data_IF_363010840121
#
_entry.id   IF_363010840121
#
_cell.length_a   1.000
_cell.length_b   1.000
_cell.length_c   1.000
_cell.angle_alpha   90.00
_cell.angle_beta   90.00
_cell.angle_gamma   90.00
#
_symmetry.space_group_name_H-M   'P 1'
#
loop_
_entity.id
_entity.type
_entity.pdbx_description
1 polymer ?
#
# COMPACT_ATOMS: atom_id res chain seq x y z
N UNK A 1 27.55 7.49 -2.96
CA UNK A 1 27.35 7.81 -1.52
C UNK A 1 26.60 6.08 -1.35
N UNK A 2 27.53 5.66 -0.83
CA UNK A 2 27.28 4.45 0.27
C UNK A 2 26.50 4.24 1.54
N UNK A 3 24.82 3.84 1.47
CA UNK A 3 24.48 3.66 2.89
C UNK A 3 24.77 2.57 3.82
N UNK A 4 25.22 3.58 4.81
CA UNK A 4 25.48 2.10 5.97
C UNK A 4 24.25 1.14 6.29
N UNK A 5 24.25 -0.14 5.91
CA UNK A 5 23.10 -1.21 6.59
C UNK A 5 23.44 -0.78 8.77
N UNK A 6 22.16 -0.30 9.16
CA UNK A 6 22.15 -0.08 10.27
C UNK A 6 21.40 0.91 11.03
N UNK A 7 20.08 0.50 11.77
CA UNK A 7 19.14 0.97 12.52
C UNK A 7 18.01 1.60 10.68
N UNK A 8 16.73 0.96 11.11
CA UNK A 8 15.49 1.18 10.43
C UNK A 8 15.24 2.72 11.49
N UNK A 9 14.95 3.74 10.89
CA UNK A 9 14.32 4.86 11.21
C UNK A 9 13.18 4.31 11.93
N UNK A 10 13.08 5.50 12.83
CA UNK A 10 11.66 4.91 13.95
C UNK A 10 10.59 4.89 13.15
N UNK A 11 9.48 4.11 12.63
CA UNK A 11 8.60 4.45 12.27
C UNK A 11 7.82 5.81 11.98
N UNK A 12 7.51 6.20 11.01
CA UNK A 12 6.85 7.27 10.68
C UNK A 12 5.38 7.06 10.74
N UNK A 13 4.87 6.51 10.74
CA UNK A 13 3.57 6.32 10.16
C UNK A 13 2.68 6.08 11.57
N UNK A 14 1.75 7.05 11.37
CA UNK A 14 0.30 7.52 12.46
C UNK A 14 -0.74 6.53 11.71
N UNK A 15 -1.40 5.74 12.90
CA UNK A 15 -2.63 5.32 12.01
C UNK A 15 -3.99 6.29 12.28
N UNK A 16 -4.49 6.27 11.50
CA UNK A 16 -5.86 6.92 11.14
C UNK A 16 -7.23 6.25 10.41
N UNK A 17 -8.26 7.10 10.53
CA UNK A 17 -9.66 6.13 10.30
C UNK A 17 -9.79 6.60 8.50
N UNK A 18 -10.45 5.37 8.34
CA UNK A 18 -10.94 5.48 6.64
C UNK A 18 -11.92 6.38 6.99
N UNK A 19 -11.80 7.33 5.93
CA UNK A 19 -12.65 9.06 5.57
C UNK A 19 -11.78 9.93 6.29
N UNK A 20 -10.59 9.72 7.03
CA UNK A 20 -9.36 10.66 7.14
C UNK A 20 -9.28 11.82 5.75
N UNK A 21 -9.76 13.32 5.69
CA UNK A 21 -10.17 14.03 4.44
C UNK A 21 -8.43 14.15 3.97
N UNK A 22 -7.76 14.08 4.96
CA UNK A 22 -6.15 14.45 4.03
C UNK A 22 -5.66 13.04 3.13
N UNK A 23 -6.04 11.89 3.84
CA UNK A 23 -6.04 10.70 3.07
C UNK A 23 -6.84 10.46 1.78
N UNK A 24 -7.93 10.82 2.31
CA UNK A 24 -9.07 10.91 1.15
C UNK A 24 -8.39 11.80 -0.18
N UNK A 25 -7.96 13.23 -0.04
CA UNK A 25 -7.53 14.01 -0.82
C UNK A 25 -6.17 13.40 -2.02
N UNK A 26 -5.18 12.79 -1.13
CA UNK A 26 -4.21 11.67 -1.29
C UNK A 26 -4.73 10.79 -1.95
N UNK A 27 -5.78 9.57 -2.07
CA UNK A 27 -6.18 8.37 -2.45
C UNK A 27 -7.14 8.89 -3.99
N UNK A 28 -7.62 10.41 -3.75
CA UNK A 28 -8.22 10.64 -5.12
C UNK A 28 -7.23 11.04 -6.32
N UNK A 29 -6.24 11.03 -6.20
CA UNK A 29 -5.07 11.73 -6.82
C UNK A 29 -4.13 10.14 -7.27
N UNK A 30 -4.95 9.06 -6.47
CA UNK A 30 -3.95 7.48 -6.64
C UNK A 30 -4.83 7.11 -7.80
N UNK A 31 -4.00 6.42 -9.10
CA UNK A 31 -4.74 5.77 -10.03
C UNK A 31 -5.80 4.90 -9.62
N UNK A 32 -5.75 3.94 -8.68
CA UNK A 32 -6.95 3.05 -8.68
C UNK A 32 -8.21 4.24 -7.59
N UNK A 33 -8.08 5.05 -7.70
CA UNK A 33 -9.35 5.78 -7.54
C UNK A 33 -10.14 5.76 -8.28
N UNK A 34 -11.37 4.97 -7.44
CA UNK A 34 -12.60 4.60 -8.05
C UNK A 34 -13.45 6.01 -8.11
N UNK A 35 -14.12 6.34 -9.21
CA UNK A 35 -14.93 7.25 -10.00
C UNK A 35 -16.02 7.15 -9.80
N UNK A 36 -17.42 7.67 -8.96
CA UNK A 36 -18.42 6.99 -9.14
C UNK A 36 -19.28 7.42 -10.44
N UNK A 37 -20.04 7.02 -11.17
CA UNK A 37 -20.84 7.55 -12.10
C UNK A 37 -21.79 8.65 -11.45
N UNK A 38 -22.68 7.96 -10.81
CA UNK A 38 -23.45 9.24 -9.83
C UNK A 38 -22.76 10.13 -9.42
N UNK A 39 -21.80 10.81 -9.38
CA UNK A 39 -21.10 11.90 -8.81
C UNK A 39 -21.10 11.69 -7.28
N UNK A 40 -21.45 11.25 -6.87
CA UNK A 40 -21.57 11.14 -5.18
C UNK A 40 -19.88 11.43 -4.66
N UNK A 41 -20.07 12.24 -3.35
CA UNK A 41 -19.11 12.62 -2.56
C UNK A 41 -18.56 11.60 -2.18
N UNK A 42 -17.44 10.75 -2.12
CA UNK A 42 -16.73 9.98 -1.29
C UNK A 42 -16.36 10.32 -0.11
N UNK A 43 -16.50 9.64 0.54
CA UNK A 43 -16.28 9.61 2.41
C UNK A 43 -15.10 8.88 3.15
N UNK A 44 -15.59 7.65 2.18
CA UNK A 44 -14.11 6.41 2.80
C UNK A 44 -14.08 5.90 1.50
N UNK A 45 -12.63 5.20 1.53
CA UNK A 45 -12.09 4.50 0.28
C UNK A 45 -10.91 3.67 0.75
N UNK A 46 -11.61 2.94 1.61
CA UNK A 46 -10.95 1.66 2.16
C UNK A 46 -11.39 0.22 1.59
N UNK A 47 -13.03 0.15 1.33
CA UNK A 47 -13.77 -0.53 1.52
C UNK A 47 -13.96 -1.63 2.16
N UNK A 48 -14.99 -2.43 2.21
CA UNK A 48 -15.37 -3.35 3.32
C UNK A 48 -14.11 -4.31 4.00
N UNK A 49 -14.37 -5.07 5.14
CA UNK A 49 -13.05 -5.71 5.60
C UNK A 49 -12.47 -5.21 7.09
N UNK A 50 -11.27 -6.08 7.38
CA UNK A 50 -10.42 -5.36 8.29
C UNK A 50 -9.33 -4.73 7.98
N UNK A 51 -8.58 -3.76 8.33
CA UNK A 51 -7.90 -2.12 7.73
C UNK A 51 -7.34 -1.77 8.49
N UNK A 52 -6.18 -1.11 8.11
CA UNK A 52 -5.38 -0.24 8.70
C UNK A 52 -5.03 0.77 7.71
N UNK A 53 -5.14 2.25 8.31
CA UNK A 53 -4.49 3.44 7.51
C UNK A 53 -3.71 3.94 8.34
N UNK A 54 -2.43 4.02 7.22
CA UNK A 54 -1.33 4.57 7.94
C UNK A 54 -0.99 5.90 7.28
N UNK A 55 -0.69 6.86 7.20
CA UNK A 55 -0.33 8.47 7.03
C UNK A 55 0.98 8.53 8.15
N UNK A 56 2.02 9.74 7.02
CA UNK A 56 2.95 10.68 7.81
C UNK A 56 2.26 11.72 8.90
N UNK A 57 2.94 11.92 9.79
CA UNK A 57 2.39 13.55 10.35
C UNK A 57 2.21 14.70 9.65
N UNK A 58 3.05 14.87 8.26
CA UNK A 58 2.92 15.97 7.24
C UNK A 58 0.96 15.08 6.46
N UNK A 59 1.17 14.31 6.10
CA UNK A 59 -0.13 13.56 5.15
C UNK A 59 0.45 13.69 3.61
N UNK A 60 1.63 13.53 3.50
CA UNK A 60 2.37 13.52 2.71
C UNK A 60 2.76 11.89 2.02
N UNK A 61 2.58 11.04 2.47
CA UNK A 61 2.66 9.68 2.21
C UNK A 61 1.09 8.61 3.07
N UNK A 62 1.05 8.04 2.25
CA UNK A 62 -0.65 7.00 2.44
C UNK A 62 -0.22 5.51 2.40
N UNK A 63 -0.66 4.63 3.45
CA UNK A 63 -0.37 3.21 3.05
C UNK A 63 -1.64 2.28 3.36
N UNK A 64 -2.30 1.82 3.15
CA UNK A 64 -3.73 0.85 3.16
C UNK A 64 -3.34 -0.65 3.14
N UNK A 65 -3.59 -1.00 4.40
CA UNK A 65 -3.87 -2.57 4.95
C UNK A 65 -5.13 -2.85 4.78
N UNK A 66 -5.46 -4.03 3.87
CA UNK A 66 -6.31 -4.61 4.18
C UNK A 66 -6.90 -6.06 4.01
N UNK A 67 -7.66 -6.55 5.06
CA UNK A 67 -8.07 -8.11 4.62
C UNK A 67 -9.29 -8.31 4.37
N UNK A 68 -9.24 -8.90 3.21
CA UNK A 68 -11.07 -8.90 2.93
C UNK A 68 -10.96 -10.24 1.63
N UNK A 69 -12.62 -10.51 1.24
CA UNK A 69 -13.08 -11.30 0.33
C UNK A 69 -12.82 -10.87 -0.93
N UNK A 70 -12.37 -11.43 -2.03
CA UNK A 70 -12.75 -11.20 -3.17
C UNK A 70 -12.91 -12.52 -4.29
N UNK A 71 -13.41 -12.16 -5.70
CA UNK A 71 -13.40 -13.03 -6.66
C UNK A 71 -12.12 -13.37 -7.22
N UNK A 72 -10.66 -12.78 -6.33
CA UNK A 72 -9.59 -13.13 -7.47
C UNK A 72 -9.06 -14.10 -7.18
N UNK A 73 -9.57 -14.55 -5.72
CA UNK A 73 -8.64 -16.13 -5.05
C UNK A 73 -7.37 -15.70 -4.53
N UNK A 74 -7.20 -14.16 -4.22
CA UNK A 74 -6.09 -13.79 -3.42
C UNK A 74 -5.92 -13.92 -1.90
N UNK A 75 -5.33 -14.58 -1.20
CA UNK A 75 -5.40 -14.70 -0.03
C UNK A 75 -4.12 -13.45 1.13
N UNK A 76 -4.70 -13.52 2.36
CA UNK A 76 -3.50 -12.58 2.93
C UNK A 76 -3.76 -11.25 3.34
N UNK A 77 -3.32 -10.29 3.23
CA UNK A 77 -3.53 -8.94 3.92
C UNK A 77 -3.19 -8.09 2.48
N UNK A 78 -3.24 -7.46 1.87
CA UNK A 78 -3.49 -6.35 0.94
C UNK A 78 -3.34 -5.21 1.21
N UNK A 79 -2.30 -4.58 0.44
CA UNK A 79 -1.83 -2.98 0.15
C UNK A 79 -2.90 -2.65 -0.46
N UNK A 80 -3.75 -2.05 -0.55
CA UNK A 80 -4.68 -1.74 -1.39
C UNK A 80 -4.45 -0.28 -1.40
N UNK A 81 -3.36 0.69 -0.92
CA UNK A 81 -3.47 1.70 -1.38
C UNK A 81 -2.08 2.29 -0.96
N UNK A 82 -0.96 2.57 -2.03
CA UNK A 82 0.64 3.49 -1.52
C UNK A 82 0.49 4.36 -2.22
N UNK A 83 0.39 5.35 -1.88
CA UNK A 83 1.39 6.66 -2.32
C UNK A 83 2.01 6.92 -1.42
N UNK A 84 3.45 7.84 -1.90
CA UNK A 84 4.69 8.81 -1.02
C UNK A 84 4.52 10.26 -2.08
N UNK A 85 4.19 11.06 -1.23
CA UNK A 85 4.42 12.29 -1.81
C UNK A 85 5.63 13.23 -0.97
N UNK A 86 5.87 12.53 -0.04
CA UNK A 86 7.16 12.86 1.25
C UNK A 86 8.72 12.80 0.70
N UNK A 87 9.99 13.19 1.30
CA UNK A 87 10.98 13.21 0.89
C UNK A 87 11.00 11.61 1.84
N UNK A 88 10.35 10.73 2.12
CA UNK A 88 10.89 9.54 2.33
C UNK A 88 11.50 8.37 1.49
N UNK A 89 11.77 7.66 1.39
CA UNK A 89 12.22 6.77 0.38
C UNK A 89 10.84 5.41 0.76
N UNK A 90 10.88 5.58 -0.28
CA UNK A 90 9.28 4.47 -1.02
C UNK A 90 9.55 2.96 -0.17
N UNK A 91 10.47 2.25 -0.28
CA UNK A 91 10.82 1.15 0.05
C UNK A 91 11.25 0.80 1.76
N UNK A 92 11.87 2.15 2.30
CA UNK A 92 11.95 2.25 3.88
C UNK A 92 10.43 2.39 4.54
N UNK A 93 9.43 3.41 3.68
CA UNK A 93 7.87 3.20 4.22
C UNK A 93 7.28 1.80 4.19
N UNK A 94 7.29 1.19 3.23
CA UNK A 94 6.70 0.13 3.10
C UNK A 94 7.29 -0.97 4.05
N UNK A 95 8.90 -0.96 3.86
CA UNK A 95 9.20 -2.49 5.54
C UNK A 95 8.84 -1.51 6.84
N UNK A 96 8.68 -0.30 6.91
CA UNK A 96 7.78 -0.44 8.48
C UNK A 96 6.39 -0.53 7.93
N UNK A 97 5.43 -0.20 7.08
CA UNK A 97 4.06 -0.84 6.89
C UNK A 97 4.27 -2.15 7.33
N UNK A 98 4.92 -3.15 6.55
CA UNK A 98 5.01 -4.17 7.04
C UNK A 98 5.39 -5.17 8.32
N UNK A 99 6.12 -4.12 8.42
CA UNK A 99 6.13 -4.68 10.52
C UNK A 99 5.12 -4.28 11.13
N UNK A 100 4.29 -3.29 10.47
CA UNK A 100 3.20 -2.82 11.80
C UNK A 100 2.03 -3.94 11.15
N UNK A 101 1.36 -4.45 10.07
CA UNK A 101 1.59 -5.52 9.59
C UNK A 101 1.30 -6.72 9.82
N UNK A 102 2.64 -7.16 10.09
CA UNK A 102 3.19 -8.31 10.76
C UNK A 102 2.54 -8.28 12.87
N UNK A 103 2.29 -7.29 12.99
CA UNK A 103 2.08 -7.29 14.53
C UNK A 103 0.51 -7.55 14.37
N UNK A 104 -0.07 -7.15 13.59
CA UNK A 104 -1.56 -7.06 13.92
C UNK A 104 -2.18 -8.13 13.04
N UNK A 105 -1.75 -8.72 11.97
CA UNK A 105 -1.95 -10.29 10.98
C UNK A 105 -0.18 -10.74 11.24
N UNK A 106 -0.33 -11.61 12.07
CA UNK A 106 0.85 -12.19 12.37
C UNK A 106 1.09 -13.20 11.07
N UNK A 107 1.99 -13.73 10.67
CA UNK A 107 2.22 -14.95 9.53
C UNK A 107 1.79 -14.82 8.41
N UNK A 108 0.66 -13.71 8.07
CA UNK A 108 0.02 -13.59 6.93
C UNK A 108 0.72 -13.14 5.84
N UNK A 109 0.48 -13.69 4.80
CA UNK A 109 1.02 -12.87 3.53
C UNK A 109 0.97 -11.95 2.86
N UNK A 110 1.72 -11.12 2.95
CA UNK A 110 1.38 -9.56 1.92
C UNK A 110 1.43 -9.52 0.90
N UNK A 111 0.21 -9.32 -0.06
CA UNK A 111 0.43 -8.64 -1.46
C UNK A 111 -0.55 -7.80 -2.01
N UNK A 112 0.10 -7.14 -3.06
CA UNK A 112 -0.30 -5.77 -3.54
C UNK A 112 -0.53 -6.16 -5.05
N UNK A 113 -1.04 -5.08 -5.81
CA UNK A 113 -1.38 -5.05 -7.36
C UNK A 113 -1.00 -3.70 -8.13
N UNK A 114 -0.42 -4.05 -8.75
CA UNK A 114 0.58 -2.79 -9.54
C UNK A 114 -0.21 -2.82 -11.11
N UNK A 115 -0.45 -1.79 -11.60
CA UNK A 115 -0.71 -1.20 -12.60
C UNK A 115 -0.03 -0.80 -13.51
N UNK A 116 0.94 -1.86 -14.19
CA UNK A 116 2.08 -1.39 -14.56
C UNK A 116 1.70 -0.03 -16.00
N UNK A 117 1.12 -0.07 -16.42
CA UNK A 117 0.38 1.56 -17.57
C UNK A 117 0.41 2.37 -16.26
N UNK A 118 0.44 2.76 -15.23
CA UNK A 118 0.13 3.69 -14.25
C UNK A 118 1.13 4.20 -13.81
N UNK A 119 2.55 3.75 -13.52
CA UNK A 119 3.35 3.71 -13.04
C UNK A 119 4.31 4.57 -14.18
N UNK A 120 5.33 5.64 -13.32
CA UNK A 120 6.08 6.57 -14.22
C UNK A 120 7.43 5.57 -14.54
N UNK A 121 7.80 4.57 -13.66
CA UNK A 121 9.19 3.58 -13.89
C UNK A 121 8.87 2.47 -14.57
N UNK A 122 9.94 2.46 -15.39
CA UNK A 122 9.98 0.88 -16.26
C UNK A 122 9.83 -0.05 -15.90
N UNK A 123 10.10 -0.50 -14.32
CA UNK A 123 10.13 -1.13 -13.29
C UNK A 123 8.90 -1.07 -12.28
N UNK A 124 8.05 -1.00 -12.97
CA UNK A 124 6.36 -1.27 -11.78
C UNK A 124 6.93 -1.95 -10.65
N UNK A 125 6.76 -1.30 -9.21
CA UNK A 125 6.68 -2.33 -8.47
C UNK A 125 8.00 -2.21 -8.08
N UNK A 126 8.70 -1.61 -8.77
CA UNK A 126 10.66 -1.63 -7.80
C UNK A 126 10.28 -0.90 -6.22
N UNK A 127 9.67 -0.44 -6.11
CA UNK A 127 9.49 0.23 -4.64
C UNK A 127 9.51 -1.25 -3.32
N UNK A 128 8.33 -2.00 -3.67
CA UNK A 128 8.44 -3.03 -2.90
C UNK A 128 9.49 -4.14 -3.11
N UNK A 129 10.38 -4.80 -4.45
CA UNK A 129 11.28 -5.54 -4.58
C UNK A 129 11.84 -4.94 -3.62
N UNK A 130 12.39 -3.16 -3.30
CA UNK A 130 13.82 -2.64 -2.53
C UNK A 130 13.35 -3.36 -1.65
N UNK A 131 11.89 -3.28 -0.94
CA UNK A 131 11.39 -3.68 0.57
C UNK A 131 11.87 -5.55 0.52
N UNK A 132 11.91 -6.14 -0.67
CA UNK A 132 12.45 -7.25 -0.43
C UNK A 132 10.72 -8.28 -1.15
N UNK A 133 9.97 -7.44 -1.48
CA UNK A 133 8.50 -7.87 -1.96
C UNK A 133 8.88 -8.78 -3.23
N UNK A 134 8.22 -10.36 -3.70
CA UNK A 134 8.87 -10.88 -5.38
C UNK A 134 7.36 -10.68 -5.98
N UNK A 135 7.80 -10.91 -7.29
CA UNK A 135 6.76 -10.76 -7.89
C UNK A 135 6.09 -12.14 -8.16
N UNK A 136 4.90 -12.15 -7.92
CA UNK A 136 3.85 -13.62 -7.84
C UNK A 136 2.65 -13.88 -8.95
N UNK A 137 3.22 -12.77 -10.20
CA UNK A 137 1.96 -13.06 -11.31
C UNK A 137 1.87 -12.07 -11.86
N UNK A 138 0.52 -12.28 -12.93
CA UNK A 138 -0.03 -11.53 -13.38
C UNK A 138 -1.61 -11.86 -13.13
N UNK A 139 -2.26 -10.83 -13.02
CA UNK A 139 -3.81 -11.24 -13.32
C UNK A 139 -4.65 -11.41 -14.15
N UNK A 140 -5.32 -11.85 -14.51
CA UNK A 140 -6.21 -11.90 -16.20
C UNK A 140 -6.82 -10.55 -16.97
N UNK A 141 -6.30 -9.10 -16.02
CA UNK A 141 -6.67 -7.80 -16.10
C UNK A 141 -4.96 -7.37 -16.45
N UNK A 142 -3.79 -7.71 -16.54
CA UNK A 142 -2.79 -7.25 -16.07
C UNK A 142 -1.99 -6.56 -15.16
N UNK A 143 -2.17 -7.07 -14.60
CA UNK A 143 -1.98 -5.98 -13.09
C UNK A 143 -0.99 -7.29 -12.46
N UNK A 144 0.26 -6.49 -12.48
CA UNK A 144 1.79 -7.06 -11.80
C UNK A 144 0.40 -7.48 -10.35
N UNK A 145 1.51 -8.82 -9.60
CA UNK A 145 1.13 -9.40 -8.58
C UNK A 145 2.15 -9.26 -7.49
N UNK A 146 2.60 -8.19 -6.34
CA UNK A 146 3.73 -8.69 -5.39
C UNK A 146 3.17 -9.28 -4.27
N UNK A 147 4.34 -9.74 -4.09
CA UNK A 147 3.89 -10.46 -2.44
C UNK A 147 4.95 -10.42 -1.28
N UNK A 148 4.95 -10.71 -0.04
CA UNK A 148 5.74 -11.44 0.89
C UNK A 148 5.28 -12.45 1.40
N UNK A 149 5.95 -13.53 2.20
CA UNK A 149 5.73 -14.14 2.80
C UNK A 149 5.27 -13.39 4.36
N UNK A 150 4.02 -13.65 5.48
CA UNK A 150 4.39 -13.87 6.53
C UNK A 150 4.87 -14.18 7.51
N UNK A 151 5.50 -13.26 8.23
CA UNK A 151 6.77 -13.34 9.50
C UNK A 151 5.96 -13.33 10.66
#
# INVERSE_FOLDING_TARGET
MTRKAGTTPDPVWWITKDGDLTCLKMYERHYSAYQYQDGRKRKLFCGPGEKIVLRTQHADALFVWRKFIDASGQTGINCAVFRNESPYLASDLIRQADAIADRCWPSERHYTFVNPRHVRSARAGLCFECAGWKRAGLTKGGLLVLEMAGR
#
